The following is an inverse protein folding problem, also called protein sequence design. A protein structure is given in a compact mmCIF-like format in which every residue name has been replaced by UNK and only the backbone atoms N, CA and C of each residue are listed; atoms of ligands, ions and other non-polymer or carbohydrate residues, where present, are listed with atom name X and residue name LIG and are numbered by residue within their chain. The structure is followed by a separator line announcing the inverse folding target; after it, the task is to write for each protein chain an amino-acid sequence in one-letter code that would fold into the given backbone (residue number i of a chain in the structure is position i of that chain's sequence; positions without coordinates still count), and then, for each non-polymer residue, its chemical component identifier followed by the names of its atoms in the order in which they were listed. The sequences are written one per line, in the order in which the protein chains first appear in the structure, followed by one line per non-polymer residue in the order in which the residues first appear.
data_IF_738393768960
#
_entry.id   IF_738393768960
#
_cell.length_a   1.000
_cell.length_b   1.000
_cell.length_c   1.000
_cell.angle_alpha   90.00
_cell.angle_beta   90.00
_cell.angle_gamma   90.00
#
_symmetry.space_group_name_H-M   'P 1'
#
loop_
_entity.id
_entity.type
_entity.pdbx_description
1 polymer ?
#
# COMPACT_ATOMS: atom_id res chain seq x y z
N UNK A 1 61.90 3.46 12.88
CA UNK A 1 62.31 1.94 12.42
C UNK A 1 60.87 1.83 12.29
N UNK A 2 60.04 1.16 11.32
CA UNK A 2 60.88 0.33 10.28
C UNK A 2 59.63 0.09 9.34
N UNK A 3 60.52 0.13 7.86
CA UNK A 3 59.62 0.13 6.63
C UNK A 3 59.35 -1.64 6.15
N UNK A 4 58.36 -2.04 5.96
CA UNK A 4 58.19 -2.37 4.80
C UNK A 4 57.36 -2.28 3.66
N UNK A 5 58.28 -2.53 2.44
CA UNK A 5 57.51 -2.24 1.09
C UNK A 5 57.22 -4.09 0.99
N UNK A 6 55.78 -3.64 0.16
CA UNK A 6 55.62 -4.66 -0.68
C UNK A 6 55.19 -4.26 -2.54
N UNK A 7 55.79 -4.58 -3.19
CA UNK A 7 55.29 -4.29 -4.61
C UNK A 7 54.61 -5.75 -4.86
N UNK A 8 53.24 -5.86 -5.88
CA UNK A 8 52.89 -6.47 -6.74
C UNK A 8 52.74 -5.91 -8.15
N UNK A 9 53.85 -6.66 -8.99
CA UNK A 9 53.69 -6.14 -10.18
C UNK A 9 51.60 -6.66 -10.87
N UNK A 10 51.27 -6.08 -11.56
CA UNK A 10 50.05 -6.71 -12.50
C UNK A 10 50.83 -6.39 -14.21
N UNK A 11 50.34 -7.61 -14.20
CA UNK A 11 50.95 -8.02 -15.91
C UNK A 11 50.03 -7.57 -17.11
N UNK A 12 49.78 -6.89 -17.89
CA UNK A 12 49.10 -6.77 -18.96
C UNK A 12 49.40 -7.97 -20.04
N UNK A 13 48.08 -8.64 -19.99
CA UNK A 13 48.04 -9.81 -20.93
C UNK A 13 47.37 -9.01 -22.16
N UNK A 14 48.14 -8.84 -23.25
CA UNK A 14 47.88 -8.44 -24.38
C UNK A 14 47.25 -9.81 -25.65
N UNK A 15 45.70 -9.91 -26.04
CA UNK A 15 45.52 -10.82 -26.58
C UNK A 15 45.60 -10.03 -28.04
N UNK A 16 46.04 -11.34 -29.27
CA UNK A 16 45.84 -10.92 -30.76
C UNK A 16 44.48 -11.37 -31.07
N UNK A 17 44.01 -9.75 -32.03
CA UNK A 17 42.68 -9.79 -32.71
C UNK A 17 42.99 -10.23 -33.60
N UNK A 18 42.30 -12.03 -33.77
CA UNK A 18 42.22 -12.73 -35.14
C UNK A 18 41.55 -12.50 -35.80
N UNK A 19 41.58 -11.55 -37.76
CA UNK A 19 40.14 -11.77 -38.15
C UNK A 19 39.95 -12.40 -38.64
N UNK A 20 38.39 -12.56 -37.86
CA UNK A 20 37.01 -13.59 -38.49
C UNK A 20 36.25 -12.89 -39.90
N UNK A 21 36.81 -14.06 -40.65
CA UNK A 21 35.36 -13.48 -42.04
C UNK A 21 33.84 -14.21 -41.61
N UNK A 22 32.79 -13.72 -41.47
CA UNK A 22 31.55 -13.75 -41.57
C UNK A 22 30.93 -13.70 -42.57
N UNK A 23 30.81 -14.59 -43.43
CA UNK A 23 29.89 -14.93 -44.57
C UNK A 23 29.02 -15.69 -44.24
N UNK A 24 28.18 -14.82 -43.56
CA UNK A 24 26.72 -15.46 -43.52
C UNK A 24 25.61 -14.16 -43.33
N UNK A 25 24.86 -14.70 -44.36
CA UNK A 25 23.37 -13.45 -44.29
C UNK A 25 22.79 -14.20 -43.00
N UNK A 26 22.56 -13.03 -41.85
CA UNK A 26 22.10 -13.31 -40.79
C UNK A 26 20.65 -13.03 -41.13
N UNK A 27 20.09 -14.26 -41.27
CA UNK A 27 18.16 -14.20 -40.83
C UNK A 27 17.72 -13.46 -39.29
N UNK A 28 17.01 -12.33 -40.04
CA UNK A 28 16.73 -11.02 -38.86
C UNK A 28 16.09 -12.23 -37.81
N UNK A 29 16.30 -11.85 -35.94
CA UNK A 29 16.15 -12.52 -34.77
C UNK A 29 14.39 -12.77 -35.14
N UNK A 30 14.14 -13.52 -34.81
CA UNK A 30 12.55 -14.06 -34.87
C UNK A 30 12.27 -12.63 -33.72
N UNK A 31 11.19 -12.03 -34.13
CA UNK A 31 10.46 -11.38 -32.97
C UNK A 31 9.59 -11.51 -32.07
N UNK A 32 9.78 -10.99 -30.72
CA UNK A 32 9.12 -11.54 -29.35
C UNK A 32 8.34 -10.00 -29.04
N UNK A 33 7.06 -10.69 -28.38
CA UNK A 33 5.78 -9.70 -28.23
C UNK A 33 6.05 -8.61 -27.23
N UNK A 34 6.97 -9.48 -26.11
CA UNK A 34 6.82 -8.03 -24.72
C UNK A 34 8.26 -6.97 -25.73
N UNK A 35 9.38 -7.65 -26.14
CA UNK A 35 10.93 -6.77 -26.41
C UNK A 35 10.43 -6.12 -27.71
N UNK A 36 9.55 -6.20 -28.82
CA UNK A 36 9.03 -5.77 -30.03
C UNK A 36 7.88 -5.24 -30.52
N UNK A 37 6.58 -5.99 -29.92
CA UNK A 37 5.46 -5.65 -30.20
C UNK A 37 4.65 -5.32 -28.86
N UNK A 38 4.85 -5.53 -27.79
CA UNK A 38 3.97 -4.57 -26.75
C UNK A 38 4.60 -3.11 -26.42
N UNK A 39 5.92 -2.62 -26.70
CA UNK A 39 6.04 -1.60 -26.45
C UNK A 39 5.03 -0.44 -26.99
N UNK A 40 4.67 -0.18 -28.86
CA UNK A 40 3.75 -0.05 -28.95
C UNK A 40 2.12 0.02 -29.25
N UNK A 41 2.28 -1.56 -28.87
CA UNK A 41 0.65 -1.56 -28.37
C UNK A 41 0.70 -1.28 -26.92
N UNK A 42 1.28 -1.12 -25.98
CA UNK A 42 1.15 -0.63 -24.87
C UNK A 42 0.08 1.07 -24.72
N UNK A 43 0.56 1.98 -25.46
CA UNK A 43 0.25 3.16 -25.58
C UNK A 43 -1.23 3.17 -26.59
N UNK A 44 -1.12 2.65 -27.58
CA UNK A 44 -2.22 2.64 -28.62
C UNK A 44 -3.45 2.08 -28.36
N UNK A 45 -2.70 0.75 -27.74
CA UNK A 45 -4.22 -0.49 -28.17
C UNK A 45 -4.89 -0.90 -26.42
N UNK A 46 -3.39 -1.32 -25.83
CA UNK A 46 -3.86 -2.23 -24.49
C UNK A 46 -4.04 -0.85 -23.70
N UNK A 47 -4.08 0.57 -23.49
CA UNK A 47 -4.36 1.42 -22.99
C UNK A 47 -6.06 1.66 -22.52
N UNK A 48 -6.66 0.64 -23.62
CA UNK A 48 -8.57 1.01 -23.87
C UNK A 48 -8.55 -0.67 -23.30
N UNK A 49 -7.50 -1.56 -24.35
CA UNK A 49 -8.29 -3.10 -24.15
C UNK A 49 -7.45 -4.12 -22.97
N UNK A 50 -7.57 -3.51 -21.91
CA UNK A 50 -6.57 -4.40 -20.85
C UNK A 50 -7.33 -4.90 -19.31
N UNK A 51 -7.07 -5.64 -18.74
CA UNK A 51 -8.12 -6.12 -17.62
C UNK A 51 -8.79 -5.04 -17.35
N UNK A 52 -8.97 -3.91 -16.63
CA UNK A 52 -9.54 -2.74 -15.91
C UNK A 52 -10.34 -2.48 -17.06
N UNK A 53 -9.96 -2.00 -18.12
CA UNK A 53 -11.08 -1.28 -19.10
C UNK A 53 -11.10 -2.36 -20.53
N UNK A 54 -11.88 -2.91 -20.44
CA UNK A 54 -12.32 -4.67 -20.84
C UNK A 54 -12.75 -4.12 -22.68
N UNK A 55 -12.63 -2.64 -23.38
CA UNK A 55 -13.82 -2.25 -24.08
C UNK A 55 -13.88 -3.57 -25.43
N UNK A 56 -15.41 -3.24 -25.58
CA UNK A 56 -15.65 -4.70 -26.60
C UNK A 56 -15.15 -6.20 -25.92
N UNK A 57 -15.04 -6.26 -24.93
CA UNK A 57 -14.65 -7.74 -24.49
C UNK A 57 -13.00 -8.12 -24.41
N UNK A 58 -12.02 -7.20 -25.18
CA UNK A 58 -11.06 -7.22 -25.17
C UNK A 58 -9.65 -7.19 -24.38
N UNK A 59 -9.05 -7.74 -24.13
CA UNK A 59 -7.77 -7.96 -23.65
C UNK A 59 -6.89 -7.96 -24.19
N UNK A 60 -5.46 -7.24 -24.30
CA UNK A 60 -4.64 -7.72 -25.31
C UNK A 60 -3.06 -7.39 -24.51
N UNK A 61 -3.07 -7.83 -23.07
CA UNK A 61 -2.15 -7.70 -22.48
C UNK A 61 -0.98 -8.94 -22.43
N UNK A 62 -1.42 -9.84 -23.29
CA UNK A 62 -0.56 -10.90 -23.51
C UNK A 62 -1.47 -11.53 -25.06
N UNK A 63 -0.05 -12.12 -25.56
CA UNK A 63 -1.05 -12.68 -27.12
C UNK A 63 -2.12 -14.16 -26.81
N UNK A 64 -1.83 -14.57 -25.73
CA UNK A 64 -3.08 -15.21 -25.90
C UNK A 64 -4.29 -15.12 -25.07
N UNK A 65 -4.26 -13.75 -24.63
CA UNK A 65 -5.70 -12.94 -24.72
C UNK A 65 -6.30 -12.43 -25.87
N UNK A 66 -5.11 -11.61 -26.35
CA UNK A 66 -5.52 -11.67 -28.00
C UNK A 66 -5.74 -12.44 -28.75
N UNK A 67 -5.31 -13.89 -29.51
CA UNK A 67 -6.06 -14.82 -29.38
C UNK A 67 -7.39 -15.66 -28.87
N UNK A 68 -7.56 -15.29 -27.85
CA UNK A 68 -8.89 -15.91 -27.13
C UNK A 68 -9.75 -14.30 -28.05
N UNK A 69 -9.37 -13.41 -28.16
CA UNK A 69 -10.17 -12.22 -28.51
C UNK A 69 -11.19 -11.99 -27.68
N UNK A 70 -12.03 -10.53 -27.99
CA UNK A 70 -13.15 -10.00 -27.62
C UNK A 70 -14.68 -10.30 -28.49
N UNK A 71 -15.51 -9.26 -28.29
CA UNK A 71 -17.00 -9.47 -28.56
C UNK A 71 -17.01 -9.58 -30.18
N UNK A 72 -15.83 -9.47 -30.65
CA UNK A 72 -15.76 -9.31 -32.58
C UNK A 72 -14.89 -10.60 -32.65
N UNK A 73 -14.46 -11.60 -32.08
CA UNK A 73 -13.89 -12.46 -32.01
C UNK A 73 -11.98 -12.58 -32.15
N UNK A 74 -11.20 -13.33 -32.59
CA UNK A 74 -9.87 -12.97 -32.30
C UNK A 74 -9.48 -12.17 -32.85
N UNK A 75 -8.38 -11.29 -31.88
CA UNK A 75 -7.46 -9.72 -32.24
C UNK A 75 -6.45 -10.58 -32.91
N UNK A 76 -6.07 -11.34 -33.06
CA UNK A 76 -4.98 -11.91 -33.82
C UNK A 76 -5.30 -13.68 -33.99
N UNK A 77 -4.61 -13.91 -35.02
CA UNK A 77 -4.25 -15.03 -36.09
C UNK A 77 -3.12 -15.37 -36.04
N UNK A 78 -2.62 -16.17 -35.13
CA UNK A 78 -1.47 -16.78 -35.23
C UNK A 78 -0.96 -17.54 -36.83
N UNK A 79 0.24 -17.03 -37.48
CA UNK A 79 0.58 -17.26 -38.73
C UNK A 79 -0.21 -16.23 -39.82
N UNK A 80 -1.19 -15.81 -39.63
CA UNK A 80 -1.96 -15.10 -40.72
C UNK A 80 -2.51 -13.81 -39.95
N UNK A 81 -1.21 -12.68 -40.63
CA UNK A 81 -1.38 -11.29 -40.44
C UNK A 81 -2.36 -10.15 -41.26
N UNK A 82 -2.83 -10.84 -42.27
CA UNK A 82 -4.18 -10.77 -43.11
C UNK A 82 -5.07 -11.26 -42.88
N UNK A 83 -5.74 -12.17 -41.87
CA UNK A 83 -7.21 -12.35 -41.00
C UNK A 83 -6.70 -11.93 -39.97
N UNK A 84 -6.30 -10.88 -39.70
CA UNK A 84 -5.99 -10.30 -37.78
C UNK A 84 -6.85 -9.47 -37.88
N UNK A 85 -7.88 -8.91 -37.22
CA UNK A 85 -8.78 -7.83 -36.71
C UNK A 85 -7.89 -6.68 -36.62
N UNK A 86 -6.90 -6.98 -35.43
CA UNK A 86 -6.04 -5.93 -34.97
C UNK A 86 -5.02 -5.64 -35.97
N UNK A 87 -4.80 -6.07 -37.46
CA UNK A 87 -3.68 -5.61 -38.35
C UNK A 87 -5.23 -5.23 -39.25
N UNK A 88 -6.23 -5.42 -39.55
CA UNK A 88 -7.27 -4.98 -40.25
C UNK A 88 -7.84 -3.20 -39.56
N UNK A 89 -7.80 -3.34 -38.55
CA UNK A 89 -8.09 -2.08 -37.56
C UNK A 89 -6.89 -1.15 -37.85
N UNK A 90 -6.08 -1.87 -37.18
CA UNK A 90 -4.75 -0.80 -37.68
C UNK A 90 -4.29 -0.19 -38.94
N UNK A 91 -4.88 -0.62 -40.16
CA UNK A 91 -4.64 -0.22 -41.57
C UNK A 91 -5.66 0.71 -41.99
N UNK A 92 -7.03 0.45 -41.00
CA UNK A 92 -8.76 1.09 -41.33
C UNK A 92 -9.22 0.44 -42.40
N UNK A 93 -8.74 -0.74 -42.87
CA UNK A 93 -9.46 -1.65 -43.40
C UNK A 93 -10.64 -2.08 -43.19
N UNK A 94 -11.30 -2.49 -41.97
CA UNK A 94 -12.65 -2.53 -41.56
C UNK A 94 -13.20 -1.57 -40.98
N UNK A 95 -14.58 -1.43 -41.03
CA UNK A 95 -15.54 -0.42 -40.19
C UNK A 95 -15.24 0.25 -38.99
N UNK A 96 -14.49 -0.81 -38.22
CA UNK A 96 -13.91 -0.14 -36.76
C UNK A 96 -12.99 1.03 -36.73
N UNK A 97 -13.17 2.12 -36.62
CA UNK A 97 -12.15 3.35 -36.43
C UNK A 97 -11.43 2.50 -34.97
N UNK A 98 -10.00 2.64 -34.96
CA UNK A 98 -8.97 2.39 -34.34
C UNK A 98 -7.80 3.21 -34.37
N UNK A 99 -7.19 3.48 -33.86
CA UNK A 99 -7.77 4.24 -32.15
C UNK A 99 -9.33 5.56 -32.65
N UNK A 100 -9.93 5.38 -32.08
CA UNK A 100 -11.28 6.18 -32.11
C UNK A 100 -10.36 7.81 -32.51
N UNK A 101 -10.69 8.71 -33.23
CA UNK A 101 -10.33 9.97 -33.04
C UNK A 101 -10.87 10.62 -31.85
N UNK A 102 -11.74 10.31 -30.84
CA UNK A 102 -11.56 11.06 -29.19
C UNK A 102 -11.78 10.40 -28.31
N UNK A 103 -10.27 9.90 -28.72
CA UNK A 103 -9.79 8.94 -27.48
C UNK A 103 -9.17 9.63 -26.32
N UNK A 104 -9.45 9.09 -25.10
CA UNK A 104 -8.97 9.87 -23.71
C UNK A 104 -7.46 9.66 -23.63
N UNK A 105 -6.93 8.62 -23.77
CA UNK A 105 -5.75 8.03 -24.10
C UNK A 105 -4.67 8.37 -24.48
N UNK A 106 -4.47 9.30 -25.65
CA UNK A 106 -3.45 9.88 -26.27
C UNK A 106 -3.37 8.77 -27.31
N UNK A 107 -3.33 7.63 -27.57
CA UNK A 107 -3.51 6.51 -28.48
C UNK A 107 -3.65 7.45 -30.07
N UNK A 108 -2.59 7.17 -30.69
CA UNK A 108 -2.43 7.30 -32.66
C UNK A 108 -2.36 6.27 -32.99
N UNK A 109 -2.41 6.32 -34.54
CA UNK A 109 -2.53 5.39 -35.37
C UNK A 109 -1.13 4.61 -35.29
N UNK A 110 -0.56 3.44 -35.98
CA UNK A 110 0.28 2.87 -35.86
C UNK A 110 1.30 3.34 -37.11
N UNK A 111 2.74 3.22 -37.15
CA UNK A 111 3.09 4.12 -38.55
C UNK A 111 3.40 2.57 -39.03
N UNK A 112 3.66 2.49 -40.75
CA UNK A 112 3.57 1.75 -41.65
C UNK A 112 5.04 0.57 -41.31
N UNK A 113 5.92 1.32 -40.70
CA UNK A 113 7.36 0.80 -40.00
C UNK A 113 6.17 -0.47 -38.55
N UNK A 114 5.65 0.04 -38.26
CA UNK A 114 5.13 -0.62 -36.47
C UNK A 114 3.70 -1.59 -36.88
N UNK A 115 3.29 -1.86 -38.13
CA UNK A 115 2.52 -2.24 -38.95
C UNK A 115 2.93 -3.49 -39.54
N UNK A 116 4.41 -3.10 -40.25
CA UNK A 116 5.26 -4.21 -40.86
C UNK A 116 5.86 -5.04 -39.86
N UNK A 117 6.12 -4.51 -38.53
CA UNK A 117 6.72 -5.54 -37.67
C UNK A 117 5.47 -6.11 -36.46
N UNK A 118 4.55 -5.69 -36.51
CA UNK A 118 3.46 -6.45 -36.34
C UNK A 118 3.23 -7.49 -37.28
N UNK A 119 2.73 -7.38 -38.46
CA UNK A 119 2.47 -8.22 -39.87
C UNK A 119 3.41 -9.53 -39.17
N UNK A 120 5.10 -9.38 -39.38
CA UNK A 120 5.61 -10.15 -39.38
C UNK A 120 5.98 -10.93 -37.99
N UNK A 121 5.31 -10.46 -36.65
CA UNK A 121 5.44 -11.06 -35.54
C UNK A 121 4.55 -11.98 -35.94
N UNK A 122 3.21 -11.34 -36.46
CA UNK A 122 2.33 -12.12 -36.26
C UNK A 122 2.01 -13.82 -37.06
N UNK A 123 3.17 -13.44 -38.42
CA UNK A 123 3.50 -14.16 -39.05
C UNK A 123 4.04 -15.26 -38.90
N UNK A 124 5.45 -14.59 -37.98
CA UNK A 124 5.78 -15.97 -37.23
C UNK A 124 5.44 -16.74 -36.21
N UNK A 125 4.17 -16.64 -36.14
CA UNK A 125 3.18 -17.26 -35.14
C UNK A 125 2.99 -16.54 -33.79
N UNK A 126 2.94 -15.35 -33.79
CA UNK A 126 2.54 -14.72 -32.80
C UNK A 126 2.91 -14.80 -31.38
N UNK A 127 4.60 -15.37 -31.23
CA UNK A 127 5.18 -15.46 -30.06
C UNK A 127 5.55 -15.02 -28.85
N UNK A 128 5.93 -15.14 -28.03
CA UNK A 128 6.35 -14.59 -26.34
C UNK A 128 7.36 -15.31 -26.00
N UNK A 129 8.21 -14.28 -25.56
CA UNK A 129 8.90 -14.80 -24.24
C UNK A 129 7.95 -14.58 -23.11
N UNK A 130 8.80 -15.45 -22.15
CA UNK A 130 7.76 -15.43 -20.98
C UNK A 130 8.24 -13.98 -20.19
N UNK A 131 7.08 -13.15 -19.67
CA UNK A 131 7.51 -11.52 -18.94
C UNK A 131 8.65 -12.45 -17.59
N UNK A 132 9.54 -12.68 -17.61
CA UNK A 132 10.42 -12.69 -16.52
C UNK A 132 10.55 -11.26 -15.62
N UNK A 133 9.28 -11.60 -14.35
CA UNK A 133 9.42 -10.75 -13.18
C UNK A 133 10.82 -10.48 -12.97
N UNK A 134 11.64 -10.16 -13.18
CA UNK A 134 12.78 -10.05 -12.69
C UNK A 134 12.69 -10.07 -10.85
N UNK A 135 12.75 -10.82 -10.64
CA UNK A 135 12.80 -11.15 -9.46
C UNK A 135 13.33 -10.44 -8.32
N UNK A 136 13.47 -8.94 -7.94
CA UNK A 136 14.18 -8.35 -7.03
C UNK A 136 14.48 -9.13 -5.56
N UNK A 137 15.79 -9.25 -5.66
CA UNK A 137 15.99 -9.91 -4.73
C UNK A 137 16.21 -8.49 -3.60
N UNK A 138 15.36 -8.02 -2.86
CA UNK A 138 15.48 -6.92 -1.49
C UNK A 138 16.44 -7.89 -0.68
N UNK A 139 17.28 -6.62 -0.41
CA UNK A 139 18.71 -7.12 0.43
C UNK A 139 18.62 -6.06 1.60
N UNK A 140 18.79 -6.36 2.87
CA UNK A 140 19.60 -5.37 3.84
C UNK A 140 20.35 -4.76 3.26
N UNK A 141 20.78 -3.02 3.57
CA UNK A 141 22.31 -2.75 3.18
C UNK A 141 22.58 -3.47 4.76
N UNK A 142 24.66 -3.49 3.98
CA UNK A 142 25.54 -3.98 5.41
C UNK A 142 24.85 -3.13 6.57
N UNK A 143 25.01 -4.06 7.32
CA UNK A 143 25.65 -2.96 8.95
C UNK A 143 26.34 -2.00 9.20
N UNK A 144 27.20 -1.94 8.44
CA UNK A 144 28.21 -0.95 8.38
C UNK A 144 27.18 0.50 8.14
N UNK A 145 26.33 0.13 7.13
CA UNK A 145 25.64 1.37 6.80
C UNK A 145 24.57 1.52 7.17
N UNK A 146 24.27 1.55 8.78
CA UNK A 146 23.09 1.72 9.04
C UNK A 146 22.76 3.27 9.93
N UNK A 147 23.06 4.79 8.96
CA UNK A 147 22.60 5.78 9.57
C UNK A 147 21.32 5.98 9.60
N UNK A 148 21.03 6.93 10.54
CA UNK A 148 19.47 7.31 10.30
C UNK A 148 19.35 8.71 9.40
N UNK A 149 18.54 8.87 8.81
CA UNK A 149 18.56 9.63 7.59
C UNK A 149 17.08 10.42 7.99
N UNK A 150 16.16 9.85 8.24
CA UNK A 150 14.69 10.31 8.08
C UNK A 150 14.54 9.97 9.94
N UNK A 151 13.67 10.99 10.60
CA UNK A 151 12.70 10.62 11.91
C UNK A 151 11.86 10.88 12.14
N UNK A 152 10.87 10.69 12.11
CA UNK A 152 9.31 11.49 12.11
C UNK A 152 8.62 10.63 13.41
N UNK A 153 7.18 11.51 14.14
CA UNK A 153 6.67 10.94 15.50
C UNK A 153 5.04 11.41 15.19
N UNK A 154 4.45 10.54 15.23
CA UNK A 154 3.19 10.77 15.62
C UNK A 154 2.36 11.64 16.16
N UNK A 155 0.91 12.60 16.05
CA UNK A 155 0.98 13.72 16.77
C UNK A 155 0.97 13.71 17.92
N UNK A 156 0.32 12.86 18.48
CA UNK A 156 0.40 12.13 19.83
C UNK A 156 1.45 11.82 20.70
N UNK A 157 2.74 11.95 19.70
CA UNK A 157 3.82 11.90 20.33
C UNK A 157 4.32 10.34 20.92
N UNK A 158 3.81 9.51 20.67
CA UNK A 158 3.47 7.76 21.24
C UNK A 158 5.08 7.09 20.90
N UNK A 159 4.86 7.21 19.03
CA UNK A 159 5.70 6.45 18.47
C UNK A 159 6.33 7.68 17.36
N UNK A 160 7.66 6.53 17.34
CA UNK A 160 8.65 7.14 16.65
C UNK A 160 9.07 6.67 15.80
N UNK A 161 9.05 7.36 13.79
CA UNK A 161 9.39 5.92 13.02
C UNK A 161 11.20 6.68 12.35
N UNK A 162 11.87 5.54 12.51
CA UNK A 162 13.32 6.04 12.01
C UNK A 162 13.42 5.17 10.75
N UNK A 163 14.16 5.92 9.71
CA UNK A 163 14.67 5.22 8.60
C UNK A 163 16.29 5.17 8.54
N UNK A 164 16.74 3.48 8.47
CA UNK A 164 18.18 2.91 9.39
C UNK A 164 18.31 2.33 8.20
N UNK A 165 19.11 3.13 7.33
CA UNK A 165 19.81 2.35 5.78
C UNK A 165 18.69 2.62 4.93
N UNK A 166 18.49 1.35 4.49
CA UNK A 166 16.75 0.95 3.86
C UNK A 166 16.09 0.28 4.69
N UNK A 167 15.73 0.52 5.66
CA UNK A 167 14.81 -0.47 6.73
C UNK A 167 14.15 1.15 7.25
N UNK A 168 12.96 0.64 7.93
CA UNK A 168 12.06 1.76 8.80
C UNK A 168 11.58 0.87 10.00
N UNK A 169 11.85 1.47 10.96
CA UNK A 169 11.89 1.05 12.63
C UNK A 169 10.86 1.88 13.45
N UNK A 170 9.66 1.64 13.92
CA UNK A 170 9.03 2.04 14.76
C UNK A 170 9.13 1.90 16.16
N UNK A 171 8.88 3.14 17.31
CA UNK A 171 9.34 2.99 18.52
C UNK A 171 8.06 3.53 19.43
N UNK A 172 7.58 2.59 20.05
CA UNK A 172 7.09 2.63 21.16
C UNK A 172 7.81 3.76 22.27
N UNK A 173 7.42 5.10 22.07
CA UNK A 173 8.51 6.38 23.12
C UNK A 173 7.99 5.94 24.52
N UNK A 174 6.62 6.00 24.85
CA UNK A 174 6.47 5.55 26.19
C UNK A 174 7.03 4.26 27.17
N UNK A 175 6.96 3.29 26.30
CA UNK A 175 7.42 1.63 26.52
C UNK A 175 8.85 1.55 26.38
N UNK A 176 9.32 2.62 25.61
CA UNK A 176 11.23 2.86 25.11
C UNK A 176 11.70 1.35 24.56
N UNK A 177 10.61 0.82 23.82
CA UNK A 177 10.82 0.01 23.15
C UNK A 177 10.52 -0.15 21.67
N UNK A 178 11.56 -1.08 20.75
CA UNK A 178 11.11 -1.47 19.30
C UNK A 178 9.47 -2.10 19.44
N UNK A 179 8.96 -1.59 18.52
CA UNK A 179 7.56 -1.95 18.03
C UNK A 179 7.54 -3.32 16.93
N UNK A 180 8.45 -2.46 15.96
CA UNK A 180 8.07 -3.12 14.46
C UNK A 180 9.21 -2.75 13.91
N UNK A 181 10.42 -3.52 13.07
CA UNK A 181 10.53 -3.16 11.60
C UNK A 181 9.44 -3.05 10.68
N UNK A 182 9.45 -2.05 9.87
CA UNK A 182 8.50 -2.08 8.56
C UNK A 182 9.03 -2.38 7.40
N UNK A 183 8.74 -3.20 6.49
CA UNK A 183 9.17 -3.48 5.38
C UNK A 183 8.61 -4.89 4.44
N UNK A 184 8.60 -4.63 3.39
CA UNK A 184 8.07 -5.77 2.23
C UNK A 184 8.80 -6.70 1.81
N UNK A 185 9.90 -6.73 1.96
CA UNK A 185 11.15 -7.33 1.42
C UNK A 185 11.27 -8.70 2.64
N UNK A 186 12.32 -9.30 2.28
CA UNK A 186 12.46 -11.07 2.88
C UNK A 186 13.42 -10.38 4.28
N UNK A 187 14.50 -9.64 3.67
CA UNK A 187 14.82 -9.13 5.02
C UNK A 187 14.56 -7.97 5.83
N UNK A 188 12.91 -7.66 5.99
CA UNK A 188 12.69 -6.69 6.66
C UNK A 188 12.71 -5.22 6.02
N UNK A 189 13.32 -5.03 5.02
CA UNK A 189 13.91 -3.79 3.77
C UNK A 189 12.38 -3.58 3.50
N UNK A 190 12.47 -1.93 3.43
CA UNK A 190 11.75 -0.98 3.30
C UNK A 190 11.79 -0.33 2.02
N UNK A 191 13.07 -0.46 1.66
CA UNK A 191 13.14 0.23 0.08
C UNK A 191 14.48 -0.16 -0.18
N UNK A 192 14.75 -0.11 -1.29
CA UNK A 192 16.00 -0.48 -2.41
C UNK A 192 17.37 0.50 -1.98
N UNK A 193 17.28 1.60 -2.17
CA UNK A 193 17.87 2.47 -1.18
C UNK A 193 17.47 3.17 -0.11
N UNK A 194 18.93 4.58 0.22
CA UNK A 194 18.69 5.01 1.97
C UNK A 194 16.64 5.32 2.13
N UNK A 195 16.75 5.26 3.05
CA UNK A 195 14.86 5.87 3.24
C UNK A 195 15.22 7.44 4.09
N UNK A 196 15.05 8.28 3.22
CA UNK A 196 15.65 9.84 2.91
C UNK A 196 14.54 10.26 3.86
N UNK A 197 13.49 10.18 3.59
CA UNK A 197 11.93 11.04 4.31
C UNK A 197 10.76 9.62 5.33
N UNK A 198 10.42 10.18 5.96
CA UNK A 198 9.04 9.64 7.02
C UNK A 198 8.34 10.96 7.20
N UNK A 199 6.78 10.44 6.83
CA UNK A 199 5.97 11.52 7.62
C UNK A 199 4.57 10.34 8.18
N UNK A 200 4.34 10.30 8.55
CA UNK A 200 2.92 10.21 9.34
C UNK A 200 2.25 10.87 9.06
N UNK A 201 0.55 10.66 8.78
CA UNK A 201 -0.49 11.12 8.83
C UNK A 201 -1.13 11.60 10.34
N UNK A 202 -1.83 12.14 10.18
CA UNK A 202 -2.36 13.40 11.47
C UNK A 202 -2.89 12.34 12.43
N UNK A 203 -3.98 11.14 11.88
CA UNK A 203 -4.53 10.74 12.58
C UNK A 203 -3.84 9.03 12.96
N UNK A 204 -2.38 9.19 12.50
CA UNK A 204 -1.34 8.37 13.08
C UNK A 204 -1.52 6.98 12.51
N UNK A 205 -2.47 6.44 11.54
CA UNK A 205 -3.35 5.41 11.04
C UNK A 205 -2.12 4.80 10.07
N UNK A 206 -1.46 5.89 9.14
CA UNK A 206 -0.64 5.81 8.17
C UNK A 206 1.09 6.13 7.79
N UNK A 207 1.62 5.93 7.01
CA UNK A 207 3.41 6.22 7.24
C UNK A 207 3.62 6.64 5.98
N UNK A 208 3.86 7.60 5.01
CA UNK A 208 4.99 7.21 3.75
C UNK A 208 6.08 7.51 4.20
N UNK A 209 6.93 6.80 3.58
CA UNK A 209 8.56 6.79 3.51
C UNK A 209 8.86 7.15 1.96
N UNK A 210 9.49 8.01 2.20
CA UNK A 210 10.55 8.15 0.90
C UNK A 210 11.92 7.93 0.56
N UNK A 211 12.10 7.03 -0.71
CA UNK A 211 13.63 6.85 -1.33
C UNK A 211 14.24 6.93 -2.32
N UNK A 212 15.32 6.84 -2.94
CA UNK A 212 15.11 7.01 -4.79
C UNK A 212 14.26 6.95 -5.38
N UNK A 213 13.78 7.60 -6.16
CA UNK A 213 12.56 7.14 -6.72
C UNK A 213 11.19 6.55 -6.64
N UNK A 214 10.74 6.29 -5.43
CA UNK A 214 10.58 5.50 -4.65
C UNK A 214 9.46 6.17 -3.42
N UNK A 215 8.05 6.31 -3.04
CA UNK A 215 7.50 6.45 -2.01
C UNK A 215 6.64 5.14 -1.98
N UNK A 216 6.43 5.12 -0.35
CA UNK A 216 5.70 3.99 0.06
C UNK A 216 5.03 4.06 1.17
N UNK A 217 3.49 3.95 1.43
CA UNK A 217 2.34 4.18 2.41
C UNK A 217 2.21 2.99 3.14
N UNK A 218 2.68 3.06 4.37
CA UNK A 218 2.39 2.02 4.98
C UNK A 218 1.40 2.22 5.83
N UNK A 219 0.41 1.04 6.11
CA UNK A 219 -1.14 1.23 7.09
C UNK A 219 -0.77 0.61 8.19
N UNK A 220 -0.92 1.24 9.27
CA UNK A 220 -1.44 0.34 10.60
C UNK A 220 -2.81 -1.29 10.03
N UNK A 221 -2.12 -2.20 10.54
CA UNK A 221 -2.76 -3.00 10.51
C UNK A 221 -3.55 -3.20 11.23
N UNK A 222 -5.23 -2.99 11.07
CA UNK A 222 -6.35 -3.03 11.69
C UNK A 222 -6.79 -4.19 12.32
N UNK A 223 -6.48 -4.46 13.64
CA UNK A 223 -6.51 -5.77 14.31
C UNK A 223 -7.81 -5.78 13.41
N UNK A 224 -8.60 -6.96 12.94
CA UNK A 224 -9.95 -6.81 12.76
C UNK A 224 -10.90 -6.82 13.73
N UNK A 225 -11.94 -5.80 13.80
CA UNK A 225 -13.08 -4.87 14.74
C UNK A 225 -13.11 -5.97 15.62
N UNK A 226 -12.99 -5.90 16.82
CA UNK A 226 -13.00 -6.92 18.15
C UNK A 226 -14.73 -7.31 18.09
N UNK A 227 -15.07 -8.32 18.23
CA UNK A 227 -16.54 -8.52 17.84
C UNK A 227 -17.19 -7.73 19.37
N UNK A 228 -18.48 -7.71 18.97
CA UNK A 228 -19.45 -6.94 19.70
C UNK A 228 -19.36 -7.60 20.96
N UNK A 229 -19.37 -7.60 22.59
CA UNK A 229 -19.63 -7.76 23.55
C UNK A 229 -20.44 -8.47 22.97
N UNK A 230 -20.70 -10.37 23.54
CA UNK A 230 -21.82 -10.92 23.27
C UNK A 230 -22.44 -11.06 24.90
N UNK A 231 -21.55 -10.58 26.06
CA UNK A 231 -22.08 -10.92 27.23
C UNK A 231 -22.67 -9.51 27.71
N UNK A 232 -22.58 -8.21 27.04
CA UNK A 232 -23.31 -7.07 28.11
C UNK A 232 -24.52 -7.36 27.89
N UNK A 233 -24.93 -7.67 28.93
CA UNK A 233 -26.53 -8.02 29.37
C UNK A 233 -27.38 -6.70 29.26
N UNK A 234 -27.25 -6.35 28.46
CA UNK A 234 -28.14 -5.19 27.57
C UNK A 234 -27.20 -4.61 26.64
N UNK A 235 -27.75 -4.27 25.58
CA UNK A 235 -27.24 -3.63 23.85
C UNK A 235 -26.30 -2.12 24.41
N UNK A 236 -25.08 -2.24 24.10
CA UNK A 236 -24.38 -1.32 24.43
C UNK A 236 -24.58 -0.14 22.95
N UNK A 237 -24.65 1.25 23.70
CA UNK A 237 -25.32 2.17 22.93
C UNK A 237 -24.19 2.82 22.84
N UNK A 238 -22.99 2.94 23.29
CA UNK A 238 -21.95 3.88 22.51
C UNK A 238 -20.30 2.70 23.35
N UNK A 239 -19.52 3.29 23.04
CA UNK A 239 -18.12 2.38 22.97
C UNK A 239 -17.17 3.49 22.58
N UNK A 240 -15.80 3.57 23.16
CA UNK A 240 -14.45 3.75 22.76
C UNK A 240 -13.20 2.91 23.41
N UNK A 241 -12.18 2.73 22.71
CA UNK A 241 -11.09 2.24 22.42
C UNK A 241 -10.14 3.17 23.82
N UNK A 242 -9.83 2.25 24.40
CA UNK A 242 -8.08 2.94 25.20
C UNK A 242 -6.85 2.95 24.34
N UNK A 243 -6.49 4.33 24.93
CA UNK A 243 -4.92 4.54 24.04
C UNK A 243 -4.18 3.27 23.94
N UNK A 244 -3.93 2.44 25.04
CA UNK A 244 -3.33 0.99 25.00
C UNK A 244 -4.01 -0.01 24.12
N UNK A 245 -4.95 0.34 23.26
CA UNK A 245 -5.60 -0.79 22.36
C UNK A 245 -5.94 -2.14 22.87
N UNK A 246 -6.01 -2.15 24.24
CA UNK A 246 -5.94 -3.58 24.76
C UNK A 246 -7.36 -3.68 25.74
N UNK A 247 -7.98 -2.21 26.15
CA UNK A 247 -9.24 -2.02 27.08
C UNK A 247 -10.25 -1.06 25.53
N UNK A 248 -11.77 -1.67 26.12
CA UNK A 248 -12.50 -1.00 25.50
C UNK A 248 -13.50 -0.23 26.84
N UNK A 249 -13.96 0.85 27.32
CA UNK A 249 -15.11 0.94 27.76
C UNK A 249 -16.30 1.03 26.63
N UNK A 250 -17.70 0.36 27.45
CA UNK A 250 -18.82 0.25 26.41
C UNK A 250 -19.71 1.03 27.74
N UNK A 251 -20.67 1.81 27.32
CA UNK A 251 -21.73 2.19 27.51
C UNK A 251 -22.74 1.25 27.67
N UNK A 252 -23.81 1.06 28.14
CA UNK A 252 -25.38 0.18 28.22
C UNK A 252 -26.60 1.68 28.27
N UNK A 253 -27.50 1.06 28.01
CA UNK A 253 -29.08 2.13 28.00
C UNK A 253 -29.48 2.04 29.76
N UNK A 254 -28.57 1.64 30.50
CA UNK A 254 -29.35 1.20 31.71
C UNK A 254 -27.67 2.07 33.12
N UNK A 255 -27.32 3.21 32.17
CA UNK A 255 -26.30 3.59 33.06
C UNK A 255 -24.65 2.49 33.74
N UNK A 256 -24.78 1.57 32.81
CA UNK A 256 -23.39 1.01 33.38
C UNK A 256 -22.68 1.56 32.51
N UNK A 257 -21.41 1.50 32.75
CA UNK A 257 -19.70 1.96 32.02
C UNK A 257 -19.54 0.55 32.25
N UNK A 258 -18.85 -0.75 31.42
CA UNK A 258 -18.06 -1.45 31.13
C UNK A 258 -16.80 -1.67 30.57
N UNK A 259 -15.45 -1.88 31.75
CA UNK A 259 -14.28 -1.91 30.99
C UNK A 259 -14.41 -3.10 30.06
N UNK A 260 -13.60 -3.33 29.59
CA UNK A 260 -13.48 -4.47 28.69
C UNK A 260 -12.25 -5.13 28.17
N UNK A 261 -12.00 -6.29 28.30
CA UNK A 261 -10.60 -6.46 27.52
C UNK A 261 -10.60 -6.90 25.93
N UNK A 262 -10.63 -5.89 25.16
CA UNK A 262 -10.66 -5.59 23.44
C UNK A 262 -10.31 -7.18 22.88
N UNK A 263 -9.67 -7.78 23.37
CA UNK A 263 -8.89 -9.45 22.48
C UNK A 263 -10.41 -10.00 22.80
N UNK A 264 -11.11 -10.21 23.84
CA UNK A 264 -12.16 -10.96 24.54
C UNK A 264 -13.53 -10.64 24.86
N UNK A 265 -13.60 -9.48 24.47
CA UNK A 265 -15.10 -8.76 25.43
C UNK A 265 -15.26 -8.90 26.66
N UNK A 266 -14.02 -9.23 27.58
CA UNK A 266 -14.14 -10.04 28.83
C UNK A 266 -14.57 -8.90 29.49
N UNK A 267 -15.78 -8.74 30.77
CA UNK A 267 -16.04 -7.69 31.59
C UNK A 267 -14.49 -7.11 32.09
N UNK A 268 -13.70 -7.08 32.58
CA UNK A 268 -12.41 -6.40 33.36
C UNK A 268 -13.69 -5.59 34.66
N UNK A 269 -14.42 -4.72 34.48
CA UNK A 269 -14.99 -4.22 35.45
C UNK A 269 -16.23 -3.57 34.99
N UNK A 270 -17.50 -3.17 36.25
CA UNK A 270 -18.23 -2.06 36.02
C UNK A 270 -18.48 -1.25 36.85
N UNK A 271 -18.94 -0.13 36.56
CA UNK A 271 -18.78 0.87 37.14
C UNK A 271 -19.95 1.42 36.87
N UNK A 272 -20.84 1.53 38.27
CA UNK A 272 -22.40 1.88 38.05
C UNK A 272 -22.41 3.67 37.85
N UNK A 273 -23.09 3.81 37.16
CA UNK A 273 -23.06 5.39 36.63
C UNK A 273 -24.71 5.59 36.92
N UNK A 274 -25.56 6.68 38.06
CA UNK A 274 -26.09 6.90 38.50
C UNK A 274 -27.24 8.04 37.36
N UNK A 275 -26.26 8.11 35.47
CA UNK A 275 -26.63 8.69 34.64
C UNK A 275 -27.61 7.44 33.54
N UNK A 276 -28.70 7.83 33.53
CA UNK A 276 -29.10 7.13 32.63
C UNK A 276 -29.56 8.21 31.39
N UNK A 277 -29.52 7.48 30.00
CA UNK A 277 -29.51 8.34 28.52
C UNK A 277 -29.37 7.62 27.43
N UNK A 278 -30.51 7.87 26.46
CA UNK A 278 -30.11 7.45 25.27
C UNK A 278 -28.68 8.06 24.35
N UNK A 279 -28.00 7.23 23.80
CA UNK A 279 -26.82 7.62 23.16
C UNK A 279 -26.17 8.04 24.04
N UNK A 280 -25.36 7.71 24.83
CA UNK A 280 -24.25 8.68 25.61
C UNK A 280 -22.83 9.01 24.79
N UNK A 281 -22.59 9.86 24.97
CA UNK A 281 -21.13 10.17 24.06
C UNK A 281 -19.95 9.67 25.19
N UNK A 282 -18.84 9.06 24.61
CA UNK A 282 -17.89 8.65 25.54
C UNK A 282 -16.44 9.30 24.44
N UNK A 283 -15.57 9.66 25.94
CA UNK A 283 -14.55 10.17 25.45
C UNK A 283 -13.09 9.44 26.56
N UNK A 284 -11.97 8.82 26.26
CA UNK A 284 -10.86 8.45 26.55
C UNK A 284 -9.92 9.51 27.02
N UNK A 285 -8.77 9.38 28.37
CA UNK A 285 -8.10 10.64 27.85
C UNK A 285 -6.58 9.39 27.71
N UNK A 286 -5.72 10.87 27.80
CA UNK A 286 -4.87 10.37 26.40
C UNK A 286 -3.95 9.07 27.17
N UNK A 287 -4.29 9.19 28.53
CA UNK A 287 -3.11 8.43 29.27
C UNK A 287 -4.02 6.74 29.93
N UNK A 288 -5.11 6.81 29.11
CA UNK A 288 -6.12 6.24 29.36
C UNK A 288 -6.26 5.66 31.10
N UNK A 289 -6.38 6.75 31.97
CA UNK A 289 -6.60 7.00 32.77
C UNK A 289 -7.96 7.31 33.22
N UNK A 290 -8.88 8.14 32.77
CA UNK A 290 -10.01 8.41 32.84
C UNK A 290 -11.05 8.32 31.87
N UNK A 291 -12.65 8.17 31.62
CA UNK A 291 -13.04 8.17 31.37
C UNK A 291 -14.16 9.46 31.32
N UNK A 292 -14.69 10.11 30.12
CA UNK A 292 -15.81 11.01 29.88
C UNK A 292 -16.99 10.53 29.31
N UNK A 293 -18.26 11.15 30.44
CA UNK A 293 -19.48 10.55 29.64
C UNK A 293 -20.52 11.74 29.91
N UNK A 294 -20.93 11.94 28.65
CA UNK A 294 -22.05 13.43 28.44
C UNK A 294 -23.03 12.15 28.23
N UNK A 295 -24.12 12.45 28.93
CA UNK A 295 -25.80 11.76 28.68
C UNK A 295 -26.62 13.17 27.77
N UNK A 296 -27.70 12.21 27.32
CA UNK A 296 -28.63 13.33 26.48
C UNK A 296 -29.55 14.38 27.70
N UNK A 297 -29.62 13.73 29.25
CA UNK A 297 -30.23 14.62 29.75
C UNK A 297 -29.30 16.00 30.49
N UNK A 298 -28.57 16.09 29.65
CA UNK A 298 -27.31 17.35 30.06
C UNK A 298 -26.18 17.27 30.72
N UNK A 299 -26.29 16.09 31.40
CA UNK A 299 -25.14 15.33 32.33
C UNK A 299 -23.85 14.76 31.83
N UNK A 300 -22.64 15.89 32.26
CA UNK A 300 -21.54 15.53 31.62
C UNK A 300 -20.91 15.02 33.27
N UNK A 301 -20.18 13.64 33.29
CA UNK A 301 -19.26 13.19 34.07
C UNK A 301 -17.83 12.83 33.90
N UNK A 302 -16.71 12.62 34.78
CA UNK A 302 -15.57 11.83 34.58
C UNK A 302 -15.50 10.68 35.65
N UNK A 303 -14.71 9.50 35.29
CA UNK A 303 -14.40 8.51 36.39
C UNK A 303 -13.04 8.59 36.32
N UNK A 304 -12.20 7.86 37.13
CA UNK A 304 -10.93 7.09 37.15
C UNK A 304 -11.73 5.77 36.83
N UNK A 305 -10.45 5.36 35.73
CA UNK A 305 -10.69 3.69 35.01
C UNK A 305 -10.17 3.22 36.58
N UNK A 306 -9.44 3.14 36.72
CA UNK A 306 -8.72 2.22 38.19
C UNK A 306 -9.57 1.54 38.86
N UNK A 307 -10.36 2.62 39.38
CA UNK A 307 -11.07 2.43 40.98
C UNK A 307 -12.78 2.78 40.87
N UNK A 308 -12.98 3.46 39.16
CA UNK A 308 -14.68 3.90 39.20
C UNK A 308 -14.97 5.10 39.53
N UNK A 309 -13.73 6.00 41.09
CA UNK A 309 -14.22 6.71 41.43
C UNK A 309 -14.59 8.15 40.51
N UNK A 310 -15.66 8.74 40.77
CA UNK A 310 -16.56 9.55 40.10
C UNK A 310 -15.25 10.64 40.66
N UNK A 311 -14.48 11.84 39.79
CA UNK A 311 -13.89 12.80 39.04
C UNK A 311 -14.60 14.48 39.77
N UNK A 312 -15.55 14.38 38.38
CA UNK A 312 -15.96 15.25 38.38
C UNK A 312 -17.92 15.34 38.19
N UNK A 313 -18.96 15.90 37.71
CA UNK A 313 -20.41 15.62 37.34
C UNK A 313 -20.53 17.26 37.40
N UNK A 314 -21.07 17.51 35.92
CA UNK A 314 -21.44 19.10 35.58
C UNK A 314 -22.85 18.35 35.37
N UNK A 315 -24.32 18.97 36.08
CA UNK A 315 -25.54 18.53 35.48
C UNK A 315 -25.78 20.35 34.15
N UNK A 316 -26.44 20.20 33.54
CA UNK A 316 -26.99 21.14 32.61
C UNK A 316 -25.89 21.28 31.76
N UNK A 317 -25.49 20.56 31.23
CA UNK A 317 -23.57 21.14 30.40
C UNK A 317 -24.38 21.76 28.96
N UNK A 318 -25.86 21.91 28.98
CA UNK A 318 -26.25 21.78 27.25
C UNK A 318 -26.12 20.71 26.48
N UNK A 319 -26.51 21.12 25.68
CA UNK A 319 -26.69 20.67 23.99
C UNK A 319 -25.02 19.72 23.59
N UNK A 320 -24.03 19.11 24.19
CA UNK A 320 -22.99 18.52 23.54
C UNK A 320 -23.29 17.69 22.30
N UNK A 321 -22.24 17.94 21.14
CA UNK A 321 -22.17 16.40 19.71
C UNK A 321 -21.15 15.73 20.04
N UNK A 322 -20.07 16.40 20.71
CA UNK A 322 -18.59 15.46 20.99
C UNK A 322 -17.69 15.79 22.23
N UNK A 323 -17.39 15.15 22.72
CA UNK A 323 -16.24 15.31 23.80
C UNK A 323 -14.79 14.73 22.92
N UNK A 324 -13.99 15.54 23.46
CA UNK A 324 -12.61 15.51 23.17
C UNK A 324 -11.74 16.10 24.46
N UNK A 325 -10.66 15.42 24.81
CA UNK A 325 -9.41 15.41 25.68
C UNK A 325 -8.55 16.39 25.04
N UNK A 326 -7.92 17.44 25.62
CA UNK A 326 -6.53 18.09 25.36
C UNK A 326 -5.17 17.03 25.16
N UNK A 327 -4.53 17.16 24.44
CA UNK A 327 -3.51 15.94 24.16
C UNK A 327 -2.89 15.94 25.54
N UNK A 328 -2.63 16.61 26.72
CA UNK A 328 -1.83 16.56 27.69
C UNK A 328 -2.96 16.11 28.81
N UNK A 329 -4.04 15.58 28.33
CA UNK A 329 -4.84 14.67 29.24
C UNK A 329 -5.62 16.19 30.33
N UNK A 330 -5.24 17.33 30.59
CA UNK A 330 -5.73 18.26 31.55
C UNK A 330 -7.15 18.70 31.22
N UNK A 331 -7.51 19.19 29.79
CA UNK A 331 -8.80 20.03 29.48
C UNK A 331 -9.45 18.47 29.02
N UNK A 332 -11.24 18.57 29.00
CA UNK A 332 -12.39 17.90 28.35
C UNK A 332 -12.50 18.66 27.35
#
# INVERSE_FOLDING_TARGET
MNRSLFLTRSLVLALPLGMASLSGVARGAELDFYRDVYPFLKGNCISCHNKTTTKAGLNMETPELMIKGGDSGPSIVPGKSGESLLVEASVHSTSIEMPPSKNKTGARNLTEAEIAQLRQWIDEGAKSSKQEIRQVAWQALAAEVDPIYAVTMTEDGRFVACGRGNRVFLYDLAEQRLVAGIGDGPDGTAHRALVNSLAFSPDGNRMASGSYREVKIWKKRQEPAVARPANAGAAAVASALFPDGRRIVAADETGGLFLLEASTGKILRRIEMAMVGKDPILAVSPDGTRVAVFSAGGDLAVWKVNDGALITRQSDAGNIASLTWSGDGRNL
#
